data_IF_867948015869
#
_entry.id   IF_867948015869
#
_cell.length_a   1.000
_cell.length_b   1.000
_cell.length_c   1.000
_cell.angle_alpha   90.00
_cell.angle_beta   90.00
_cell.angle_gamma   90.00
#
_symmetry.space_group_name_H-M   'P 1'
#
loop_
_entity.id
_entity.type
_entity.pdbx_description
1 polymer ?
#
# COMPACT_ATOMS: atom_id res chain seq x y z
N UNK A 1 -30.01 -56.99 29.35
CA UNK A 1 -28.78 -56.98 28.07
C UNK A 1 -29.05 -55.43 26.76
N UNK A 2 -30.46 -55.07 27.12
CA UNK A 2 -30.60 -53.53 26.25
C UNK A 2 -29.30 -52.26 26.94
N UNK A 3 -29.45 -52.48 28.63
CA UNK A 3 -28.87 -51.16 29.33
C UNK A 3 -27.22 -50.78 28.53
N UNK A 4 -26.31 -52.06 28.65
CA UNK A 4 -25.24 -51.79 28.19
C UNK A 4 -25.09 -51.28 26.61
N UNK A 5 -25.72 -51.51 25.93
CA UNK A 5 -25.92 -51.02 24.40
C UNK A 5 -26.08 -49.42 24.96
N UNK A 6 -26.82 -49.24 25.50
CA UNK A 6 -26.98 -47.91 25.15
C UNK A 6 -26.12 -46.90 25.94
N UNK A 7 -25.67 -47.67 26.88
CA UNK A 7 -24.29 -46.80 27.90
C UNK A 7 -22.69 -46.93 26.39
N UNK A 8 -22.64 -48.04 25.64
CA UNK A 8 -22.02 -47.75 24.99
C UNK A 8 -21.78 -46.76 23.58
N UNK A 9 -23.05 -46.72 23.28
CA UNK A 9 -23.34 -45.66 22.38
C UNK A 9 -23.34 -44.00 23.12
N UNK A 10 -23.38 -43.87 24.47
CA UNK A 10 -23.50 -43.13 24.94
C UNK A 10 -22.18 -42.28 25.72
N UNK A 11 -21.36 -43.69 25.57
CA UNK A 11 -19.94 -43.15 25.51
C UNK A 11 -19.18 -42.78 24.22
N UNK A 12 -19.69 -43.82 23.46
CA UNK A 12 -19.33 -42.90 21.78
C UNK A 12 -19.34 -41.75 21.41
N UNK A 13 -20.66 -41.36 21.40
CA UNK A 13 -21.01 -39.97 21.78
C UNK A 13 -20.10 -38.98 22.40
N UNK A 14 -20.42 -39.24 23.72
CA UNK A 14 -19.91 -38.23 24.62
C UNK A 14 -18.19 -38.28 24.08
N UNK A 15 -17.30 -39.05 23.80
CA UNK A 15 -16.14 -38.81 22.77
C UNK A 15 -16.15 -38.28 21.93
N UNK A 16 -16.71 -38.31 21.53
CA UNK A 16 -16.65 -37.78 19.87
C UNK A 16 -17.65 -36.34 19.86
N UNK A 17 -17.85 -35.75 21.21
CA UNK A 17 -18.45 -34.43 21.26
C UNK A 17 -17.51 -33.49 22.06
N UNK A 18 -16.32 -34.31 22.41
CA UNK A 18 -15.46 -33.95 23.12
C UNK A 18 -14.15 -33.49 22.05
N UNK A 19 -14.21 -34.38 21.18
CA UNK A 19 -13.58 -33.95 20.09
C UNK A 19 -13.58 -32.95 18.97
N UNK A 20 -14.87 -32.92 19.15
CA UNK A 20 -15.38 -31.65 18.36
C UNK A 20 -14.98 -30.27 18.94
N UNK A 21 -15.65 -29.90 20.82
CA UNK A 21 -15.52 -29.11 20.98
C UNK A 21 -13.67 -29.19 21.39
N UNK A 22 -12.89 -29.73 20.88
CA UNK A 22 -11.84 -29.46 21.48
C UNK A 22 -10.82 -29.06 19.91
N UNK A 23 -11.48 -29.13 18.44
CA UNK A 23 -11.15 -29.20 17.50
C UNK A 23 -11.83 -27.53 17.08
N UNK A 24 -13.16 -27.17 17.78
CA UNK A 24 -13.80 -25.85 18.11
C UNK A 24 -12.67 -24.97 18.41
N UNK A 25 -12.27 -25.53 19.44
CA UNK A 25 -11.57 -24.48 20.26
C UNK A 25 -9.83 -24.43 19.70
N UNK A 26 -9.70 -25.01 19.25
CA UNK A 26 -8.42 -25.14 18.30
C UNK A 26 -8.59 -23.78 17.11
N UNK A 27 -9.69 -24.96 16.65
CA UNK A 27 -10.15 -23.35 15.36
C UNK A 27 -9.97 -22.03 16.06
N UNK A 28 -10.84 -21.60 16.81
CA UNK A 28 -11.29 -20.84 17.11
C UNK A 28 -9.79 -20.17 17.42
N UNK A 29 -8.68 -20.45 18.55
CA UNK A 29 -7.40 -20.43 18.93
C UNK A 29 -6.31 -19.48 17.28
N UNK A 30 -6.75 -20.66 16.76
CA UNK A 30 -5.79 -20.28 15.14
C UNK A 30 -6.27 -19.34 14.53
N UNK A 31 -7.54 -19.29 14.64
CA UNK A 31 -8.33 -18.17 14.20
C UNK A 31 -7.96 -16.49 14.16
N UNK A 32 -7.88 -16.76 15.75
CA UNK A 32 -7.28 -15.61 16.24
C UNK A 32 -6.21 -15.21 16.23
N UNK A 33 -5.28 -16.08 16.24
CA UNK A 33 -3.71 -16.36 15.65
C UNK A 33 -3.17 -15.86 14.19
N UNK A 34 -4.69 -16.00 13.68
CA UNK A 34 -4.26 -15.64 12.28
C UNK A 34 -4.75 -14.18 11.77
N UNK A 35 -5.65 -13.73 12.46
CA UNK A 35 -6.01 -12.32 13.10
C UNK A 35 -5.34 -11.31 13.09
N UNK A 36 -4.62 -11.72 14.35
CA UNK A 36 -3.01 -11.26 14.49
C UNK A 36 -2.01 -10.86 13.62
N UNK A 37 -2.14 -12.03 13.26
CA UNK A 37 -0.71 -11.96 12.82
C UNK A 37 -1.12 -10.78 11.04
N UNK A 38 -2.26 -10.96 10.24
CA UNK A 38 -3.04 -10.06 9.17
C UNK A 38 -2.89 -8.27 9.66
N UNK A 39 -3.59 -8.08 11.16
CA UNK A 39 -2.98 -7.10 11.81
C UNK A 39 -1.87 -6.68 11.40
N UNK A 40 -0.92 -7.20 12.08
CA UNK A 40 0.69 -6.51 12.19
C UNK A 40 1.25 -7.01 11.09
N UNK A 41 0.79 -7.60 9.42
CA UNK A 41 1.17 -7.20 8.42
C UNK A 41 0.64 -6.49 8.12
N UNK A 42 -0.58 -5.79 8.01
CA UNK A 42 -1.30 -4.70 7.53
C UNK A 42 -0.70 -3.38 8.01
N UNK A 43 -0.26 -3.27 9.64
CA UNK A 43 0.37 -2.52 9.93
C UNK A 43 1.57 -2.06 9.30
N UNK A 44 2.49 -2.92 9.02
CA UNK A 44 3.53 -2.91 8.84
C UNK A 44 3.64 -2.67 7.46
N UNK A 45 2.96 -2.64 6.72
CA UNK A 45 2.49 -2.16 4.87
C UNK A 45 2.51 -0.81 5.20
N UNK A 46 1.04 -0.40 5.97
CA UNK A 46 0.54 0.61 5.78
C UNK A 46 1.86 1.79 6.00
N UNK A 47 2.72 1.25 7.01
CA UNK A 47 3.40 2.41 7.67
C UNK A 47 4.71 2.55 6.76
N UNK A 48 5.19 1.29 6.75
CA UNK A 48 6.33 1.76 5.33
C UNK A 48 6.21 2.51 4.30
N UNK A 49 5.28 2.13 3.46
CA UNK A 49 4.56 2.80 2.30
C UNK A 49 4.23 4.19 2.52
N UNK A 50 3.36 4.71 3.67
CA UNK A 50 3.17 6.06 4.24
C UNK A 50 4.65 6.75 4.37
N UNK A 51 5.46 6.26 4.71
CA UNK A 51 6.47 7.04 5.28
C UNK A 51 7.62 7.28 4.03
N UNK A 52 7.43 6.15 3.10
CA UNK A 52 8.23 6.01 1.74
C UNK A 52 7.38 7.41 0.88
N UNK A 53 6.16 7.32 0.62
CA UNK A 53 5.46 8.64 0.49
C UNK A 53 5.76 9.88 0.96
N UNK A 54 5.60 10.35 1.76
CA UNK A 54 6.27 11.41 2.83
C UNK A 54 7.40 11.75 2.46
N UNK A 55 8.40 11.13 2.96
CA UNK A 55 9.70 11.35 2.44
C UNK A 55 10.21 11.51 0.88
N UNK A 56 9.32 10.62 -0.12
CA UNK A 56 9.26 11.30 -1.72
C UNK A 56 8.90 12.50 -1.74
N UNK A 57 7.58 13.17 -1.08
CA UNK A 57 6.87 14.36 -0.96
C UNK A 57 8.08 15.39 -0.33
N UNK A 58 8.47 15.64 0.63
CA UNK A 58 9.05 16.16 1.24
C UNK A 58 10.22 16.38 0.36
N UNK A 59 11.05 15.66 -0.59
CA UNK A 59 11.91 15.42 -1.28
C UNK A 59 11.56 15.78 -2.72
N UNK A 60 10.32 16.51 -2.98
CA UNK A 60 9.87 16.67 -4.18
C UNK A 60 9.90 18.66 -4.03
N UNK A 61 9.15 18.42 -2.84
CA UNK A 61 8.98 20.10 -2.30
C UNK A 61 10.47 20.90 -1.98
N UNK A 62 11.43 20.03 -1.72
CA UNK A 62 12.94 20.61 -1.73
C UNK A 62 13.41 20.83 -2.87
N UNK A 63 13.14 20.04 -4.15
CA UNK A 63 13.22 20.06 -5.09
C UNK A 63 12.67 20.95 -5.72
N UNK A 64 11.68 21.69 -6.08
CA UNK A 64 10.80 22.46 -6.46
C UNK A 64 11.34 23.48 -5.56
N UNK A 65 11.37 24.17 -4.48
CA UNK A 65 12.21 25.14 -3.55
C UNK A 65 13.28 25.55 -4.29
N UNK A 66 14.04 24.92 -4.17
CA UNK A 66 15.69 24.92 -4.74
C UNK A 66 15.60 25.27 -6.57
N UNK A 67 14.28 24.68 -7.19
CA UNK A 67 14.22 25.26 -8.18
C UNK A 67 15.14 23.63 -9.48
N UNK A 68 15.57 22.68 -8.47
CA UNK A 68 16.13 21.60 -8.83
C UNK A 68 15.72 21.04 -10.15
N UNK A 69 15.71 21.19 -11.33
CA UNK A 69 15.11 20.46 -12.43
C UNK A 69 15.57 19.78 -13.64
N UNK A 70 15.22 18.63 -14.31
CA UNK A 70 15.84 17.95 -15.51
C UNK A 70 15.15 18.91 -16.63
N UNK A 71 15.56 18.98 -17.35
CA UNK A 71 15.14 20.13 -18.22
C UNK A 71 15.09 19.26 -19.54
N UNK A 72 13.96 19.52 -20.35
CA UNK A 72 13.49 18.57 -21.52
C UNK A 72 13.55 19.56 -22.55
N UNK A 73 13.85 19.27 -24.18
CA UNK A 73 12.66 20.40 -24.89
C UNK A 73 12.04 19.11 -25.85
N UNK A 74 10.68 19.61 -25.77
CA UNK A 74 9.75 18.87 -26.52
C UNK A 74 9.19 19.55 -27.82
N UNK A 75 9.57 18.91 -29.16
CA UNK A 75 9.08 19.48 -30.35
C UNK A 75 7.50 19.05 -30.96
N UNK A 76 6.62 19.43 -31.42
CA UNK A 76 5.43 19.04 -31.73
C UNK A 76 5.48 18.70 -32.96
N UNK A 77 4.59 17.84 -33.94
CA UNK A 77 4.84 17.57 -35.26
C UNK A 77 3.88 19.00 -35.87
N UNK A 78 3.34 20.08 -35.30
CA UNK A 78 3.11 21.69 -35.76
C UNK A 78 4.51 22.02 -35.66
N UNK A 79 5.28 22.05 -35.58
CA UNK A 79 6.85 22.53 -35.10
C UNK A 79 6.28 23.89 -34.33
N UNK A 80 6.07 23.28 -32.99
CA UNK A 80 5.70 23.99 -31.77
C UNK A 80 7.11 23.48 -30.89
N UNK A 81 7.57 24.49 -30.06
CA UNK A 81 8.75 23.68 -29.63
C UNK A 81 8.17 24.33 -27.44
N UNK A 82 8.56 23.47 -26.96
CA UNK A 82 7.96 23.70 -25.28
C UNK A 82 9.37 23.31 -24.24
N UNK A 83 9.24 24.15 -24.30
CA UNK A 83 10.68 23.53 -22.54
C UNK A 83 9.51 23.31 -21.43
N UNK A 84 9.94 21.37 -21.59
CA UNK A 84 9.64 20.95 -20.23
C UNK A 84 10.75 20.86 -18.75
N UNK A 85 10.46 21.28 -17.97
CA UNK A 85 10.87 20.83 -16.93
C UNK A 85 10.72 19.68 -15.39
N UNK A 86 11.31 18.46 -15.67
CA UNK A 86 10.93 17.64 -14.84
C UNK A 86 11.68 17.97 -13.42
N UNK A 87 10.44 17.85 -12.25
CA UNK A 87 10.98 17.96 -10.88
C UNK A 87 10.77 16.76 -10.57
N UNK A 88 11.84 15.75 -9.54
CA UNK A 88 11.29 14.27 -9.11
C UNK A 88 11.90 14.47 -7.50
N UNK A 89 10.74 14.03 -6.73
CA UNK A 89 11.43 13.79 -5.24
C UNK A 89 11.48 11.77 -5.33
N UNK A 90 12.30 11.59 -4.44
CA UNK A 90 12.71 10.09 -4.37
C UNK A 90 12.69 10.02 -2.81
N UNK A 91 11.46 8.58 -2.45
CA UNK A 91 12.44 8.49 -1.39
C UNK A 91 13.37 6.78 -1.57
N UNK A 92 14.24 6.85 -0.55
CA UNK A 92 15.29 6.09 -0.69
C UNK A 92 14.80 4.63 -1.22
N UNK A 93 13.85 3.98 -0.68
CA UNK A 93 13.77 2.40 -1.03
C UNK A 93 12.30 2.58 -2.48
N UNK A 94 11.72 2.86 -2.62
CA UNK A 94 10.97 2.38 -3.53
C UNK A 94 9.58 3.79 -4.26
N UNK A 95 9.65 4.52 -3.72
CA UNK A 95 8.59 5.75 -4.34
C UNK A 95 9.29 6.74 -5.07
N UNK A 96 8.94 7.51 -6.04
CA UNK A 96 9.26 8.36 -6.78
C UNK A 96 8.02 8.94 -7.29
N UNK A 97 8.28 10.79 -7.04
CA UNK A 97 7.11 11.28 -7.35
C UNK A 97 7.51 12.43 -8.21
N UNK A 98 7.40 12.62 -9.38
CA UNK A 98 7.36 13.82 -10.51
C UNK A 98 6.60 14.40 -10.64
N UNK A 99 7.05 16.12 -10.98
CA UNK A 99 6.25 17.11 -11.42
C UNK A 99 7.00 17.83 -12.24
N UNK A 100 5.98 18.07 -13.48
CA UNK A 100 6.38 18.55 -14.90
C UNK A 100 5.76 20.13 -14.81
N UNK A 101 6.35 20.99 -15.30
CA UNK A 101 6.19 22.50 -15.84
C UNK A 101 6.86 22.46 -17.34
N UNK A 102 5.45 22.66 -17.90
CA UNK A 102 5.72 22.53 -19.42
C UNK A 102 5.42 23.99 -20.00
N UNK A 103 6.09 24.89 -20.43
CA UNK A 103 6.42 26.29 -21.22
C UNK A 103 6.44 26.90 -22.62
N UNK A 104 5.61 27.14 -23.14
CA UNK A 104 5.92 27.12 -24.87
C UNK A 104 7.28 28.29 -25.22
N UNK A 105 8.22 27.87 -25.96
CA UNK A 105 8.94 28.88 -26.19
C UNK A 105 9.06 30.62 -26.91
N UNK A 106 7.75 30.30 -27.18
CA UNK A 106 7.44 31.31 -28.51
C UNK A 106 6.14 32.15 -27.67
N UNK A 107 5.33 31.87 -26.77
CA UNK A 107 4.25 31.90 -26.12
C UNK A 107 4.42 33.60 -25.03
N UNK A 108 4.26 34.79 -25.71
CA UNK A 108 4.85 35.85 -24.78
C UNK A 108 3.43 36.06 -23.67
N UNK A 109 3.95 36.10 -22.63
CA UNK A 109 2.59 35.93 -21.66
C UNK A 109 2.40 37.58 -21.69
N UNK A 110 1.53 37.66 -22.01
CA UNK A 110 0.77 39.28 -21.76
C UNK A 110 -0.22 38.87 -20.97
N UNK A 111 0.32 40.01 -19.87
CA UNK A 111 -0.15 40.24 -18.59
C UNK A 111 -1.42 41.05 -18.97
N UNK A 112 -2.54 41.10 -18.45
CA UNK A 112 -4.10 41.84 -18.69
C UNK A 112 -3.84 43.01 -17.68
N UNK A 113 -3.77 44.24 -18.36
CA UNK A 113 -3.74 45.66 -17.64
C UNK A 113 -4.50 45.86 -16.76
#
# INVERSE_FOLDING_TARGET
MQEHANQQLNYRSGFLSIDIIFSLLILSFAFVLLLQAQKTIIKQLNTHDVENFYEANDNLFHSIKHNVCKKYTLQTSNNHTYNMCMIEGRSKNEVTLRYYTIHEINKTIRHPK
#
